data_IF_183888597992
#
_entry.id   IF_183888597992
#
_cell.length_a   1.000
_cell.length_b   1.000
_cell.length_c   1.000
_cell.angle_alpha   90.00
_cell.angle_beta   90.00
_cell.angle_gamma   90.00
#
_symmetry.space_group_name_H-M   'P 1'
#
loop_
_entity.id
_entity.type
_entity.pdbx_description
1 polymer ?
#
# COMPACT_ATOMS: atom_id res chain seq x y z
N UNK A 1 18.58 -6.91 5.69
CA UNK A 1 17.25 -5.97 6.42
C UNK A 1 16.52 -7.74 6.18
N UNK A 2 15.68 -8.18 7.63
CA UNK A 2 14.89 -9.16 7.70
C UNK A 2 13.24 -8.48 6.98
N UNK A 3 12.39 -9.44 5.86
CA UNK A 3 11.56 -8.69 4.99
C UNK A 3 10.37 -9.14 6.56
N UNK A 4 9.58 -8.44 6.43
CA UNK A 4 8.54 -7.81 7.02
C UNK A 4 7.20 -8.04 6.72
N UNK A 5 6.96 -8.59 5.29
CA UNK A 5 6.02 -8.19 4.36
C UNK A 5 5.78 -8.62 2.89
N UNK A 6 5.02 -8.27 2.49
CA UNK A 6 4.56 -8.79 0.88
C UNK A 6 3.48 -8.26 0.25
N UNK A 7 3.81 -7.52 -0.32
CA UNK A 7 2.71 -6.81 -1.71
C UNK A 7 2.29 -8.41 -2.18
N UNK A 8 0.69 -8.10 -2.44
CA UNK A 8 -0.33 -9.23 -2.73
C UNK A 8 -1.15 -8.22 -3.80
N UNK A 9 -0.96 -7.43 -3.85
CA UNK A 9 -1.90 -6.99 -5.05
C UNK A 9 -1.29 -4.92 -5.63
N UNK A 10 -1.18 -4.97 -6.93
CA UNK A 10 -0.44 -3.48 -6.92
C UNK A 10 -1.13 -2.77 -8.44
N UNK A 11 -1.48 -1.50 -8.53
CA UNK A 11 -2.10 -1.24 -9.65
C UNK A 11 -1.22 0.37 -9.55
N UNK A 12 -1.63 0.82 -10.99
CA UNK A 12 -1.47 2.00 -11.17
C UNK A 12 -2.99 2.92 -11.06
N UNK A 13 -3.65 3.61 -9.77
CA UNK A 13 -5.12 3.57 -9.61
C UNK A 13 -4.92 5.43 -10.98
N UNK A 14 -5.84 5.24 -11.28
CA UNK A 14 -6.28 6.10 -12.22
C UNK A 14 -7.00 7.03 -11.77
N UNK A 15 -7.78 6.64 -10.93
CA UNK A 15 -8.44 7.67 -9.60
C UNK A 15 -7.80 8.48 -8.43
N UNK A 16 -6.60 7.75 -8.15
CA UNK A 16 -6.13 8.95 -7.33
C UNK A 16 -4.73 9.15 -7.83
N UNK A 17 -4.78 8.91 -8.90
CA UNK A 17 -3.50 9.47 -9.51
C UNK A 17 -2.26 9.23 -9.56
N UNK A 18 -1.71 8.26 -8.25
CA UNK A 18 -0.57 7.98 -8.21
C UNK A 18 -0.86 6.08 -8.14
N UNK A 19 0.06 5.26 -8.04
CA UNK A 19 0.48 4.01 -7.53
C UNK A 19 -0.31 3.58 -6.10
N UNK A 20 -0.59 2.06 -6.14
CA UNK A 20 -1.60 1.55 -5.05
C UNK A 20 -0.82 0.22 -4.58
N UNK A 21 -0.91 0.07 -3.38
CA UNK A 21 -0.73 -1.81 -3.62
C UNK A 21 -0.96 -2.25 -1.96
N UNK A 22 -1.66 -3.30 -2.01
CA UNK A 22 -2.23 -3.61 -0.97
C UNK A 22 -0.97 -4.78 -0.39
N UNK A 23 -0.49 -4.84 0.84
CA UNK A 23 0.25 -5.50 1.52
C UNK A 23 0.02 -6.64 2.61
N UNK A 24 0.28 -7.71 2.79
CA UNK A 24 0.42 -8.49 4.30
C UNK A 24 1.71 -8.03 5.19
N UNK A 25 1.35 -6.81 5.94
CA UNK A 25 2.45 -6.42 6.47
C UNK A 25 2.87 -7.24 8.28
N UNK A 26 3.94 -7.53 8.87
CA UNK A 26 3.82 -7.64 10.05
C UNK A 26 3.55 -6.96 10.68
N UNK A 27 2.61 -6.84 11.98
CA UNK A 27 2.38 -5.31 12.68
C UNK A 27 1.53 -4.43 11.73
N UNK A 28 1.00 -4.40 10.81
CA UNK A 28 1.06 -3.51 9.60
C UNK A 28 -0.12 -2.45 10.17
N UNK A 29 -0.71 -2.88 11.16
CA UNK A 29 -1.65 -1.86 11.51
C UNK A 29 -1.03 -0.60 12.58
N UNK A 30 0.06 -1.00 13.34
CA UNK A 30 0.84 -0.40 14.43
C UNK A 30 2.01 0.42 13.81
N UNK A 31 1.84 -0.20 12.34
CA UNK A 31 3.06 0.78 11.60
C UNK A 31 2.71 2.07 10.34
N UNK A 32 1.15 2.29 10.95
CA UNK A 32 0.67 3.39 10.29
C UNK A 32 1.84 4.67 10.01
N UNK A 33 2.17 5.29 8.74
CA UNK A 33 2.60 6.44 8.22
C UNK A 33 4.32 5.84 8.45
N UNK A 34 4.28 4.60 8.68
CA UNK A 34 6.19 4.45 8.35
C UNK A 34 5.82 4.01 7.05
N UNK A 35 7.70 4.17 6.93
CA UNK A 35 8.09 4.38 5.02
C UNK A 35 8.40 2.58 4.64
N UNK A 36 8.20 1.76 3.89
CA UNK A 36 8.55 0.64 3.87
C UNK A 36 9.57 0.70 2.33
N UNK A 37 10.55 -0.43 2.29
CA UNK A 37 11.46 0.06 0.86
C UNK A 37 10.97 -1.76 0.20
N UNK A 38 10.52 -1.66 -1.18
CA UNK A 38 10.21 -2.65 -1.91
C UNK A 38 11.71 -2.64 -2.97
N UNK A 39 12.51 -3.63 -2.65
CA UNK A 39 13.63 -4.05 -3.20
C UNK A 39 12.75 -5.32 -4.70
N UNK A 40 13.34 -4.39 -5.96
CA UNK A 40 12.89 -4.74 -6.91
C UNK A 40 14.00 -5.80 -7.83
N UNK A 41 13.52 -6.38 -8.65
CA UNK A 41 14.58 -7.58 -9.31
C UNK A 41 15.71 -7.00 -9.94
N UNK A 42 15.03 -5.67 -10.65
CA UNK A 42 15.99 -4.86 -11.20
C UNK A 42 16.98 -3.75 -10.39
N UNK A 43 17.01 -4.35 -9.19
CA UNK A 43 17.85 -3.55 -8.30
C UNK A 43 17.28 -2.35 -7.93
N UNK A 44 16.18 -1.72 -8.52
CA UNK A 44 15.39 -0.35 -8.50
C UNK A 44 14.67 -0.86 -6.51
N UNK A 45 14.59 0.29 -5.80
CA UNK A 45 14.31 0.23 -4.54
C UNK A 45 12.93 1.36 -4.65
N UNK A 46 11.84 0.98 -4.47
CA UNK A 46 10.51 1.80 -4.32
C UNK A 46 10.60 2.35 -2.76
N UNK A 47 10.32 3.07 -2.32
CA UNK A 47 9.66 3.62 -1.37
C UNK A 47 7.71 4.06 -1.08
N UNK A 48 7.31 3.12 -0.40
CA UNK A 48 6.28 3.03 0.57
C UNK A 48 5.41 3.49 1.61
N UNK A 49 4.69 4.61 1.92
CA UNK A 49 3.88 4.72 3.57
C UNK A 49 2.80 3.56 3.66
N UNK A 50 3.26 3.29 4.83
CA UNK A 50 1.88 1.79 5.43
C UNK A 50 0.40 3.10 5.48
N UNK A 51 -0.41 2.85 5.15
CA UNK A 51 -1.71 3.86 5.11
C UNK A 51 -2.57 2.81 5.25
N UNK A 52 -3.85 3.29 5.29
CA UNK A 52 -5.23 2.55 5.44
C UNK A 52 -5.48 1.50 4.36
N UNK A 53 -5.83 0.78 4.74
CA UNK A 53 -6.33 -0.24 3.06
C UNK A 53 -7.32 0.07 2.32
N UNK A 54 -8.36 1.16 2.85
CA UNK A 54 -9.30 1.75 2.05
C UNK A 54 -8.69 3.04 1.56
N UNK A 55 -8.53 2.64 0.30
CA UNK A 55 -7.73 3.99 -0.38
C UNK A 55 -8.34 5.26 -0.88
N UNK A 56 -9.91 4.21 -1.20
CA UNK A 56 -10.69 5.64 -1.73
C UNK A 56 -12.28 5.50 -1.73
N UNK A 57 -12.66 6.52 -1.22
CA UNK A 57 -14.04 6.63 -0.40
C UNK A 57 -14.21 5.65 0.68
N UNK A 58 -13.16 5.72 1.70
CA UNK A 58 -12.90 5.16 3.17
C UNK A 58 -14.62 5.74 3.98
N UNK A 59 -15.52 6.47 3.50
CA UNK A 59 -16.66 6.51 4.24
C UNK A 59 -18.11 6.35 3.63
N UNK A 60 -18.09 5.50 2.52
CA UNK A 60 -18.77 5.23 1.18
C UNK A 60 -20.16 5.83 1.06
N UNK A 61 -19.43 6.82 0.86
CA UNK A 61 -20.30 8.33 0.48
C UNK A 61 -21.11 8.02 -0.92
N UNK A 62 -20.20 7.33 -2.02
CA UNK A 62 -21.06 6.47 -3.75
C UNK A 62 -21.83 5.42 -3.33
N UNK A 63 -21.62 5.34 -2.29
CA UNK A 63 -22.79 3.61 -2.21
C UNK A 63 -24.38 4.15 -1.84
N UNK A 64 -25.30 4.05 -3.02
CA UNK A 64 -26.91 4.57 -3.25
C UNK A 64 -27.33 2.64 -2.95
N UNK A 65 -27.28 2.16 -1.82
CA UNK A 65 -27.99 0.99 -2.22
C UNK A 65 -29.39 1.19 -1.43
#
# INVERSE_FOLDING_TARGET
MPMVGHVTSSYSSAILGHGIALAVVKGGQERMGQTVYLPMDDGQIHEAEIVNSVFYDPKGQRQHV
#
